data_IF_239828227622
#
_entry.id   IF_239828227622
#
_cell.length_a   1.000
_cell.length_b   1.000
_cell.length_c   1.000
_cell.angle_alpha   90.00
_cell.angle_beta   90.00
_cell.angle_gamma   90.00
#
_symmetry.space_group_name_H-M   'P 1'
#
loop_
_entity.id
_entity.type
_entity.pdbx_description
1 polymer ?
#
# COMPACT_ATOMS: atom_id res chain seq x y z
N UNK A 1 -20.45 1.10 1.10
CA UNK A 1 -19.45 0.69 0.63
C UNK A 1 -19.43 -1.18 -0.60
N UNK A 2 -18.86 -0.53 -1.26
CA UNK A 2 -18.55 -2.00 -2.30
C UNK A 2 -17.68 -3.06 -1.94
N UNK A 3 -17.44 -3.97 -2.40
CA UNK A 3 -16.59 -5.14 -1.68
C UNK A 3 -16.39 -6.22 -2.57
N UNK A 4 -14.95 -6.31 -2.50
CA UNK A 4 -14.01 -7.29 -3.59
C UNK A 4 -13.43 -7.97 -3.02
N UNK A 5 -12.94 -9.15 -3.55
CA UNK A 5 -11.86 -10.39 -3.14
C UNK A 5 -11.22 -10.41 -4.69
N UNK A 6 -9.63 -10.00 -4.57
CA UNK A 6 -8.86 -10.65 -5.80
C UNK A 6 -7.75 -11.03 -5.16
N UNK A 7 -7.93 -12.74 -5.55
CA UNK A 7 -7.12 -13.90 -5.49
C UNK A 7 -6.45 -14.59 -6.49
N UNK A 8 -5.28 -14.55 -6.28
CA UNK A 8 -4.06 -15.33 -7.14
C UNK A 8 -4.29 -14.41 -8.73
N UNK A 9 -5.13 -13.36 -8.72
CA UNK A 9 -4.58 -12.42 -10.34
C UNK A 9 -3.68 -11.99 -10.29
N UNK A 10 -3.48 -11.57 -11.58
CA UNK A 10 -2.41 -10.98 -12.45
C UNK A 10 -2.66 -9.60 -12.54
N UNK A 11 -2.22 -8.39 -12.34
CA UNK A 11 -2.43 -7.32 -13.03
C UNK A 11 -1.13 -6.40 -13.27
N UNK A 12 -1.10 -6.10 -14.38
CA UNK A 12 -0.33 -5.70 -15.60
C UNK A 12 -0.29 -4.66 -16.23
N UNK A 13 0.33 -3.75 -16.00
CA UNK A 13 0.66 -2.30 -16.88
C UNK A 13 1.99 -1.64 -16.65
N UNK A 14 1.91 -0.60 -16.98
CA UNK A 14 2.96 0.83 -16.47
C UNK A 14 2.40 1.67 -15.36
N UNK A 15 2.67 3.49 -16.18
CA UNK A 15 1.16 3.64 -15.06
C UNK A 15 0.25 3.61 -14.93
N UNK A 16 -0.35 3.82 -13.25
CA UNK A 16 -1.62 4.09 -13.17
C UNK A 16 -2.47 2.67 -13.40
N UNK A 17 -1.37 1.50 -13.13
CA UNK A 17 -1.66 0.07 -13.74
C UNK A 17 -4.00 -0.66 -12.73
N UNK A 18 -3.98 -0.14 -11.19
CA UNK A 18 -4.15 -0.27 -10.70
C UNK A 18 -4.97 0.56 -9.91
N UNK A 19 -5.92 1.49 -10.43
CA UNK A 19 -6.98 2.21 -10.41
C UNK A 19 -7.82 2.06 -9.04
N UNK A 20 -7.49 1.98 -7.67
CA UNK A 20 -8.36 1.45 -6.76
C UNK A 20 -8.58 2.11 -6.30
N UNK A 21 -10.24 2.85 -6.99
CA UNK A 21 -10.51 3.94 -6.38
C UNK A 21 -11.65 3.99 -5.42
N UNK A 22 -12.84 3.26 -5.28
CA UNK A 22 -13.72 3.51 -4.08
C UNK A 22 -13.93 2.04 -3.88
N UNK A 23 -14.18 1.77 -2.32
CA UNK A 23 -15.04 0.91 -1.96
C UNK A 23 -13.74 -0.20 -0.48
N UNK A 24 -14.16 -1.44 -0.16
CA UNK A 24 -13.09 -1.90 0.82
C UNK A 24 -12.59 -3.46 0.00
N UNK A 25 -11.25 -3.46 -0.30
CA UNK A 25 -10.86 -4.78 -1.14
C UNK A 25 -9.96 -5.37 -0.62
N UNK A 26 -9.54 -6.58 -0.79
CA UNK A 26 -8.86 -7.59 -0.29
C UNK A 26 -8.21 -8.09 -1.88
N UNK A 27 -6.60 -7.60 -1.48
CA UNK A 27 -6.51 -8.53 -2.67
C UNK A 27 -4.98 -9.63 -1.78
N UNK A 28 -5.48 -10.56 -2.27
CA UNK A 28 -4.65 -12.05 -1.48
C UNK A 28 -3.96 -12.77 -2.80
N UNK A 29 -2.51 -12.92 -2.21
CA UNK A 29 -1.18 -13.86 -3.04
C UNK A 29 -1.17 -13.01 -5.07
N UNK A 30 -1.36 -12.07 -4.78
CA UNK A 30 -1.64 -11.33 -6.55
C UNK A 30 -0.78 -10.55 -6.50
N UNK A 31 -0.56 -10.79 -8.20
CA UNK A 31 0.49 -10.40 -8.42
C UNK A 31 0.47 -8.73 -9.32
N UNK A 32 1.10 -7.53 -8.82
CA UNK A 32 0.63 -6.55 -9.36
C UNK A 32 2.15 -5.70 -10.01
N UNK A 33 2.05 -5.37 -11.33
CA UNK A 33 2.79 -4.98 -12.05
C UNK A 33 3.35 -3.23 -12.51
N UNK A 34 4.11 -2.83 -12.69
CA UNK A 34 3.86 -1.21 -13.24
C UNK A 34 4.83 -0.69 -13.01
N UNK A 35 5.26 0.87 -13.27
CA UNK A 35 6.16 1.87 -13.31
C UNK A 35 5.70 3.02 -12.24
N UNK A 36 4.97 3.96 -12.53
CA UNK A 36 4.36 5.14 -11.79
C UNK A 36 3.22 4.83 -10.80
N UNK A 37 3.00 4.87 -10.08
CA UNK A 37 1.64 4.94 -8.85
C UNK A 37 0.76 3.83 -9.32
N UNK A 38 1.69 2.79 -9.48
CA UNK A 38 0.91 1.56 -9.94
C UNK A 38 -0.36 1.34 -9.28
N UNK A 39 -0.66 1.94 -7.96
CA UNK A 39 -1.92 1.12 -7.49
C UNK A 39 -2.51 2.30 -7.04
N UNK A 40 -3.58 3.32 -7.20
CA UNK A 40 -3.37 4.93 -7.49
C UNK A 40 -5.27 4.70 -7.29
N UNK A 41 -5.62 6.01 -6.16
CA UNK A 41 -7.19 6.53 -5.84
C UNK A 41 -7.59 6.29 -4.73
N UNK A 42 -8.35 5.93 -4.02
CA UNK A 42 -8.66 6.23 -2.55
C UNK A 42 -9.55 5.20 -1.90
N UNK A 43 -9.42 4.12 -1.88
CA UNK A 43 -10.04 3.30 -1.39
C UNK A 43 -9.69 2.95 0.22
N UNK A 44 -10.10 2.23 1.02
CA UNK A 44 -9.70 1.43 1.87
C UNK A 44 -9.05 -0.35 1.21
N UNK A 45 -8.04 -0.68 1.28
CA UNK A 45 -7.26 -1.73 0.96
C UNK A 45 -6.53 -2.51 1.77
N UNK A 46 -6.21 -3.57 1.58
CA UNK A 46 -5.75 -4.76 2.18
C UNK A 46 -4.97 -5.81 1.09
N UNK A 47 -3.58 -5.31 0.87
CA UNK A 47 -2.85 -6.36 -0.17
C UNK A 47 -2.07 -7.09 1.08
N UNK A 48 -1.99 -8.78 0.92
CA UNK A 48 -1.96 -9.19 1.80
C UNK A 48 -1.49 -10.53 0.80
N UNK A 49 0.71 -10.80 1.01
CA UNK A 49 1.22 -12.12 0.48
C UNK A 49 1.16 -11.34 -1.19
N UNK A 50 0.95 -10.28 -1.45
CA UNK A 50 1.13 -9.91 -2.84
C UNK A 50 2.89 -10.02 -3.72
N UNK A 51 2.75 -10.12 -5.27
CA UNK A 51 3.92 -9.25 -5.12
C UNK A 51 3.89 -8.22 -5.99
N UNK A 52 4.39 -7.46 -5.42
CA UNK A 52 4.79 -6.18 -6.40
C UNK A 52 6.09 -5.38 -7.03
N UNK A 53 5.84 -5.84 -8.46
CA UNK A 53 6.82 -6.19 -9.21
C UNK A 53 6.61 -4.61 -10.29
N UNK A 54 8.15 -4.09 -10.24
CA UNK A 54 8.21 -2.87 -10.52
C UNK A 54 9.01 -2.84 -12.23
N UNK A 55 8.83 -2.53 -13.34
CA UNK A 55 9.29 -2.13 -14.48
C UNK A 55 9.92 -1.03 -15.02
N UNK A 56 9.69 0.00 -13.68
CA UNK A 56 10.55 1.48 -14.20
C UNK A 56 11.65 1.09 -14.54
N UNK A 57 12.66 1.76 -15.52
CA UNK A 57 14.01 1.86 -15.95
C UNK A 57 14.70 3.18 -15.19
N UNK A 58 14.26 3.81 -14.51
CA UNK A 58 15.12 5.43 -13.88
C UNK A 58 14.78 5.30 -12.48
N UNK A 59 13.36 5.93 -12.51
CA UNK A 59 12.54 5.96 -11.25
C UNK A 59 10.88 5.53 -11.25
N UNK A 60 10.84 5.05 -10.23
CA UNK A 60 9.14 4.94 -9.94
C UNK A 60 8.37 4.94 -8.49
N UNK A 61 7.12 4.42 -8.49
CA UNK A 61 6.20 4.30 -7.79
C UNK A 61 5.19 3.41 -7.45
N UNK A 62 5.33 2.62 -6.00
CA UNK A 62 4.05 1.85 -6.05
C UNK A 62 2.88 1.70 -6.31
N UNK A 63 2.29 3.54 -5.83
CA UNK A 63 1.23 3.87 -5.12
C UNK A 63 1.02 4.98 -5.19
N UNK A 64 -0.05 5.50 -5.46
CA UNK A 64 -0.83 7.16 -5.42
C UNK A 64 -1.97 7.11 -4.39
N UNK A 65 -2.20 6.81 -3.29
CA UNK A 65 -3.91 6.72 -2.92
C UNK A 65 -3.97 8.09 -2.52
N UNK A 66 -5.39 8.22 -2.84
CA UNK A 66 -6.05 10.13 -2.95
C UNK A 66 -6.64 9.57 -1.67
N UNK A 67 -6.85 10.94 -0.76
CA UNK A 67 -7.45 11.18 0.78
C UNK A 67 -8.32 12.41 0.50
N UNK A 68 -9.30 12.82 0.70
CA UNK A 68 -9.89 14.24 0.74
C UNK A 68 -10.10 15.09 2.46
N UNK A 69 -10.26 14.38 3.47
CA UNK A 69 -10.24 14.34 4.58
C UNK A 69 -9.83 13.25 5.73
N UNK A 70 -9.21 13.82 6.93
CA UNK A 70 -9.11 13.11 7.62
C UNK A 70 -9.99 12.44 8.69
N UNK A 71 -11.03 12.52 8.23
CA UNK A 71 -12.10 11.21 8.80
C UNK A 71 -12.56 10.30 8.03
N UNK A 72 -12.11 10.24 7.01
CA UNK A 72 -11.98 8.93 5.81
C UNK A 72 -11.55 7.94 6.38
N UNK A 73 -11.92 7.04 6.62
CA UNK A 73 -11.59 6.03 7.39
C UNK A 73 -10.86 4.67 5.56
N UNK A 74 -9.97 5.44 4.89
CA UNK A 74 -9.39 4.74 3.69
C UNK A 74 -7.79 4.79 3.57
N UNK A 75 -7.24 4.29 2.69
CA UNK A 75 -5.74 3.95 3.08
C UNK A 75 -5.67 2.42 2.52
N UNK A 76 -4.30 2.00 1.96
CA UNK A 76 -3.49 0.93 1.32
C UNK A 76 -2.91 0.03 2.83
N UNK A 77 -3.38 -0.90 2.87
CA UNK A 77 -1.92 -1.56 3.51
C UNK A 77 -1.63 -2.92 2.90
N UNK A 78 -0.42 -2.84 3.18
CA UNK A 78 -0.09 -3.73 2.75
C UNK A 78 0.57 -5.06 3.19
N UNK A 79 0.87 -6.05 3.47
CA UNK A 79 1.02 -7.21 4.72
C UNK A 79 1.49 -8.48 3.85
N UNK A 80 3.16 -8.66 4.31
CA UNK A 80 3.63 -9.78 3.98
C UNK A 80 4.30 -9.74 2.52
N UNK A 81 4.18 -8.45 1.62
CA UNK A 81 4.38 -8.43 0.57
C UNK A 81 5.57 -8.17 -0.30
N UNK A 82 5.55 -9.14 -1.29
CA UNK A 82 7.11 -9.08 -1.97
C UNK A 82 7.33 -8.17 -3.15
N UNK A 83 8.19 -7.14 -2.47
CA UNK A 83 8.76 -6.37 -3.76
C UNK A 83 9.63 -7.16 -4.71
N UNK A 84 9.48 -6.65 -5.94
CA UNK A 84 10.72 -7.26 -7.26
C UNK A 84 11.14 -6.11 -8.06
N UNK A 85 11.44 -6.29 -8.74
CA UNK A 85 11.68 -5.56 -10.35
C UNK A 85 13.06 -4.42 -10.53
N UNK A 86 12.85 -3.75 -11.55
CA UNK A 86 13.69 -2.87 -11.71
C UNK A 86 13.69 -1.37 -10.88
N UNK A 87 14.58 -0.49 -11.06
CA UNK A 87 14.28 1.20 -11.07
C UNK A 87 14.46 1.52 -9.77
N UNK A 88 14.90 2.90 -9.37
CA UNK A 88 14.52 3.73 -8.27
C UNK A 88 13.23 3.90 -7.54
N UNK A 89 12.90 2.81 -7.48
CA UNK A 89 11.18 2.18 -7.07
C UNK A 89 10.57 3.31 -5.01
N UNK A 90 10.34 4.52 -5.83
CA UNK A 90 10.01 5.52 -4.29
C UNK A 90 8.82 4.58 -3.61
N UNK A 91 9.01 4.60 -2.55
CA UNK A 91 7.50 4.21 -1.59
C UNK A 91 6.34 4.14 -2.28
N UNK A 92 6.25 5.34 -2.11
CA UNK A 92 5.32 6.08 -3.23
C UNK A 92 5.30 7.61 -2.79
N UNK A 93 4.39 8.67 -3.74
CA UNK A 93 4.16 9.75 -3.45
C UNK A 93 2.74 10.39 -3.39
N UNK A 94 2.83 11.04 -3.10
CA UNK A 94 1.29 12.27 -3.07
C UNK A 94 0.13 12.53 -4.24
N UNK A 95 -0.62 11.78 -4.13
CA UNK A 95 -1.05 12.37 -5.54
C UNK A 95 -2.79 13.06 -4.85
N UNK A 96 -2.28 14.08 -4.69
CA UNK A 96 -3.35 15.02 -3.66
C UNK A 96 -2.78 15.38 -2.45
N UNK A 97 -3.45 16.43 -1.53
CA UNK A 97 -3.15 16.84 0.03
C UNK A 97 -2.89 16.17 0.73
N UNK A 98 -3.90 15.35 0.69
CA UNK A 98 -3.71 13.93 1.89
C UNK A 98 -3.33 12.47 1.80
N UNK A 99 -2.59 12.74 0.67
CA UNK A 99 -2.21 11.25 -0.11
C UNK A 99 -1.01 10.71 0.00
N UNK A 100 -1.15 9.38 -0.28
CA UNK A 100 -0.65 8.00 1.02
C UNK A 100 0.07 6.95 0.36
N UNK A 101 1.25 6.75 0.37
CA UNK A 101 2.46 5.55 -0.31
C UNK A 101 3.34 4.63 0.46
N UNK A 102 3.76 3.91 0.88
CA UNK A 102 5.14 3.32 1.18
C UNK A 102 5.31 1.75 0.80
N UNK A 103 6.67 1.00 1.56
CA UNK A 103 7.55 0.29 1.30
C UNK A 103 7.91 -0.29 2.01
N UNK A 104 8.45 -1.58 2.91
CA UNK A 104 8.63 -3.06 2.22
C UNK A 104 7.87 -3.80 3.28
N UNK A 105 7.60 -5.31 2.49
CA UNK A 105 7.66 -6.77 2.94
C UNK A 105 6.49 -6.63 4.02
N UNK A 106 6.28 -6.17 4.92
CA UNK A 106 5.23 -6.16 6.08
C UNK A 106 4.77 -5.15 6.48
N UNK A 107 3.43 -4.65 6.02
CA UNK A 107 2.61 -3.29 6.80
C UNK A 107 2.90 -2.06 6.20
N UNK A 108 1.31 -1.73 5.91
CA UNK A 108 1.80 0.45 5.53
C UNK A 108 0.33 0.49 5.74
N UNK A 109 0.83 2.31 6.82
CA UNK A 109 0.13 3.23 7.63
C UNK A 109 -0.13 4.51 7.35
N UNK A 110 -0.96 5.30 7.12
CA UNK A 110 -0.91 6.58 6.98
C UNK A 110 -1.73 7.67 8.04
N UNK A 111 -1.53 8.81 8.45
CA UNK A 111 -2.35 9.94 9.30
C UNK A 111 -1.49 11.53 9.17
N UNK A 112 -0.36 11.92 8.87
CA UNK A 112 -0.18 13.37 9.61
C UNK A 112 0.96 14.39 8.42
N UNK A 113 0.61 15.24 6.94
CA UNK A 113 1.28 16.62 7.19
C UNK A 113 -0.20 17.35 7.31
N UNK A 114 -0.10 17.53 8.88
CA UNK A 114 -1.36 17.46 9.24
C UNK A 114 -2.62 16.14 8.43
N UNK A 115 -2.49 15.93 7.82
CA UNK A 115 -3.40 14.34 7.36
C UNK A 115 -3.03 13.52 6.82
N UNK A 116 -1.92 13.31 6.48
CA UNK A 116 -0.61 11.76 5.66
C UNK A 116 0.79 11.50 6.17
N UNK A 117 0.55 10.45 6.73
CA UNK A 117 2.49 9.90 7.31
C UNK A 117 2.55 8.61 6.55
N UNK A 118 4.07 8.24 6.74
CA UNK A 118 4.23 7.54 5.91
C UNK A 118 4.98 6.13 6.17
N UNK A 119 4.30 5.27 7.19
CA UNK A 119 5.18 4.12 8.13
C UNK A 119 5.83 2.68 7.84
N UNK A 120 7.05 2.15 8.25
CA UNK A 120 7.35 1.35 8.06
C UNK A 120 7.31 0.14 9.06
N UNK A 121 6.78 -1.18 8.89
CA UNK A 121 7.38 -2.00 10.73
C UNK A 121 7.58 -3.22 10.03
N UNK A 122 8.87 -3.95 10.71
CA UNK A 122 9.62 -4.80 10.76
C UNK A 122 10.32 -5.15 8.86
N UNK A 123 10.45 -4.08 8.50
CA UNK A 123 10.60 -4.67 6.94
C UNK A 123 11.89 -4.62 6.67
N UNK A 124 12.07 -5.64 6.16
CA UNK A 124 13.57 -6.68 5.32
C UNK A 124 13.75 -6.33 3.75
N UNK A 125 14.85 -6.84 4.15
CA UNK A 125 15.92 -6.71 2.02
C UNK A 125 16.39 -5.60 2.40
N UNK A 126 17.61 -5.73 1.42
CA UNK A 126 18.30 -4.37 0.75
C UNK A 126 17.75 -3.14 0.76
N UNK A 127 16.18 -2.85 0.41
CA UNK A 127 15.67 -2.22 0.28
C UNK A 127 14.83 -1.67 1.85
N UNK A 128 15.05 -2.25 2.72
CA UNK A 128 14.72 -1.62 4.30
C UNK A 128 15.18 -1.03 4.93
N UNK A 129 16.40 -0.64 4.09
CA UNK A 129 17.63 0.56 5.20
C UNK A 129 16.73 1.87 5.31
N UNK A 130 16.86 2.12 6.81
CA UNK A 130 15.95 3.32 6.81
C UNK A 130 16.64 4.80 6.98
N UNK A 131 18.04 4.42 6.92
CA UNK A 131 19.12 5.60 6.26
C UNK A 131 18.61 6.06 4.99
N UNK A 132 18.66 7.94 5.54
CA UNK A 132 18.15 8.66 4.22
C UNK A 132 16.70 8.50 3.85
N UNK A 133 15.96 8.13 4.92
CA UNK A 133 13.89 8.19 4.62
C UNK A 133 14.18 9.79 5.06
N UNK A 134 12.69 10.07 4.62
CA UNK A 134 12.74 11.50 5.20
C UNK A 134 12.16 11.24 6.54
N UNK A 135 12.17 12.27 7.36
CA UNK A 135 11.92 12.44 8.62
C UNK A 135 10.67 11.92 8.81
N UNK A 136 9.19 12.71 8.69
CA UNK A 136 7.85 12.09 8.39
C UNK A 136 7.81 10.74 8.36
N UNK A 137 8.43 10.04 8.06
CA UNK A 137 8.12 8.35 7.50
C UNK A 137 8.50 7.98 9.07
N UNK A 138 7.36 7.39 9.39
CA UNK A 138 7.34 6.47 10.61
C UNK A 138 7.88 5.56 10.21
N UNK A 139 8.92 5.48 12.12
CA UNK A 139 9.08 3.73 12.43
C UNK A 139 8.99 2.84 13.45
N UNK A 140 7.54 2.21 13.08
CA UNK A 140 6.39 1.64 13.58
C UNK A 140 6.82 1.18 14.81
N UNK A 141 6.24 0.92 16.29
CA UNK A 141 6.42 0.13 17.01
C UNK A 141 5.11 -1.27 16.71
N UNK A 142 5.29 -2.06 17.65
CA UNK A 142 4.07 -3.33 17.29
C UNK A 142 2.57 -2.76 18.07
N UNK A 143 2.63 -1.96 18.34
CA UNK A 143 0.86 -1.60 18.95
C UNK A 143 0.45 -0.32 17.89
N UNK A 144 1.02 0.25 17.72
CA UNK A 144 0.99 1.28 16.28
C UNK A 144 0.75 0.19 15.24
N UNK A 145 2.07 -0.65 14.95
CA UNK A 145 1.41 -1.51 13.87
C UNK A 145 -0.04 -1.97 13.52
N UNK A 146 -0.70 -2.53 15.01
CA UNK A 146 -1.60 -3.83 15.17
C UNK A 146 -2.47 -3.41 14.52
N UNK A 147 -3.28 -2.10 14.41
CA UNK A 147 -4.61 -2.20 14.08
C UNK A 147 -4.73 -2.39 12.17
N UNK A 148 -3.56 -2.39 11.66
CA UNK A 148 -3.55 -2.49 10.00
C UNK A 148 -2.93 -3.67 8.89
N UNK A 149 -2.71 -4.83 10.28
CA UNK A 149 -2.03 -5.94 10.07
C UNK A 149 -2.85 -7.30 9.22
N UNK A 150 -4.34 -7.19 10.37
CA UNK A 150 -5.13 -8.56 10.39
C UNK A 150 -6.01 -7.66 9.00
N UNK A 151 -6.72 -8.71 8.85
CA UNK A 151 -8.40 -8.25 8.40
C UNK A 151 -8.78 -7.33 8.43
N UNK A 152 -8.69 -7.50 10.22
CA UNK A 152 -9.59 -6.29 11.01
C UNK A 152 -9.44 -5.29 10.35
N UNK A 153 -8.25 -4.31 9.50
CA UNK A 153 -8.10 -3.65 8.50
C UNK A 153 -9.32 -3.00 7.97
N UNK A 154 -10.09 -4.06 6.94
CA UNK A 154 -10.69 -3.84 5.99
C UNK A 154 -12.37 -4.34 6.51
N UNK A 155 -12.12 -3.99 7.97
CA UNK A 155 -13.32 -5.36 8.74
C UNK A 155 -13.44 -6.77 8.52
N UNK A 156 -12.59 -7.17 7.71
CA UNK A 156 -12.54 -8.27 6.98
C UNK A 156 -13.66 -9.72 7.79
N UNK A 157 -13.77 -10.05 9.11
CA UNK A 157 -14.75 -10.78 9.05
C UNK A 157 -16.37 -10.88 9.17
N UNK A 158 -16.68 -9.59 8.72
CA UNK A 158 -17.89 -9.13 8.69
C UNK A 158 -18.23 -9.53 6.84
N UNK A 159 -17.11 -9.91 6.40
CA UNK A 159 -17.51 -10.21 4.79
C UNK A 159 -16.98 -11.30 4.07
N UNK A 160 -15.27 -11.76 4.50
CA UNK A 160 -14.48 -12.12 3.90
C UNK A 160 -14.84 -13.47 4.33
N UNK A 161 -16.06 -14.18 3.43
CA UNK A 161 -17.01 -15.48 4.07
C UNK A 161 -15.09 -16.61 2.44
N UNK A 162 -13.83 -16.65 3.38
CA UNK A 162 -12.74 -17.61 3.22
C UNK A 162 -12.76 -18.86 3.87
N UNK A 163 -12.85 -19.86 3.50
CA UNK A 163 -13.02 -21.55 4.32
C UNK A 163 -11.63 -21.50 3.85
#
# INVERSE_FOLDING_TARGET
MEKAVFYQVRVVGEQDTLLNNTGTHYFYQTFIQGSVDFICGQAKSLFHECILYSVAENWGAIAAHHRNSAKEDTGFSFVNCKIKGNGRILLGRAWGEYSTTIKSLKLFIFWFYKTAVFGEYQCYGKGSNRTGRVEWSKNFNSEEAMPFLGRDYINGDQWLRLQ
#
